data_IF_050448883846
#
_entry.id   IF_050448883846
#
_cell.length_a   1.000
_cell.length_b   1.000
_cell.length_c   1.000
_cell.angle_alpha   90.00
_cell.angle_beta   90.00
_cell.angle_gamma   90.00
#
_symmetry.space_group_name_H-M   'P 1'
#
loop_
_entity.id
_entity.type
_entity.pdbx_description
1 polymer ?
#
# COMPACT_ATOMS: atom_id res chain seq x y z
N UNK A 1 8.29 25.01 9.68
CA UNK A 1 7.61 24.96 8.50
C UNK A 1 7.67 24.24 7.74
N UNK A 2 7.12 23.98 6.44
CA UNK A 2 7.46 22.99 5.71
C UNK A 2 8.76 23.93 4.34
N UNK A 3 8.57 25.26 5.17
CA UNK A 3 9.48 25.64 3.69
C UNK A 3 11.16 25.73 4.70
N UNK A 4 10.97 25.89 6.16
CA UNK A 4 12.33 25.32 7.05
C UNK A 4 12.10 24.79 8.11
N UNK A 5 12.21 23.25 7.61
CA UNK A 5 11.75 22.15 8.44
C UNK A 5 13.29 21.96 9.49
N UNK A 6 12.93 22.33 10.48
CA UNK A 6 14.37 21.83 11.24
C UNK A 6 14.75 20.25 10.58
N UNK A 7 16.62 20.28 10.68
CA UNK A 7 17.14 19.24 10.44
C UNK A 7 16.77 18.23 10.19
N UNK A 8 16.51 17.73 11.49
CA UNK A 8 16.05 16.63 12.03
C UNK A 8 14.59 16.05 11.89
N UNK A 9 13.73 16.94 11.58
CA UNK A 9 12.33 16.79 11.46
C UNK A 9 12.26 16.09 9.38
N UNK A 10 11.19 15.27 9.53
CA UNK A 10 10.55 14.42 8.23
C UNK A 10 9.18 14.53 8.05
N UNK A 11 8.47 15.15 6.99
CA UNK A 11 7.16 15.13 7.04
C UNK A 11 7.01 13.46 5.80
N UNK A 12 6.14 13.04 6.47
CA UNK A 12 5.31 11.73 5.70
C UNK A 12 3.61 12.12 5.83
N UNK A 13 3.53 12.82 4.60
CA UNK A 13 2.00 12.68 3.96
C UNK A 13 1.41 11.73 3.28
N UNK A 14 0.38 11.69 3.18
CA UNK A 14 -0.41 10.45 2.85
C UNK A 14 -2.21 11.40 2.55
N UNK A 15 -2.46 10.60 1.04
CA UNK A 15 -3.37 11.27 0.46
C UNK A 15 -4.31 10.33 -0.69
N UNK A 16 -5.38 9.99 -0.95
CA UNK A 16 -6.15 9.46 -1.32
C UNK A 16 -6.28 10.31 -2.73
N UNK A 17 -6.37 11.84 -2.60
CA UNK A 17 -7.16 12.48 -3.62
C UNK A 17 -5.65 13.73 -3.47
N UNK A 18 -4.67 13.08 -4.26
CA UNK A 18 -3.65 14.59 -4.64
C UNK A 18 -4.05 15.76 -5.04
N UNK A 19 -5.24 15.95 -5.95
CA UNK A 19 -6.07 16.99 -6.23
C UNK A 19 -6.59 18.08 -5.78
N UNK A 20 -6.73 17.23 -4.51
CA UNK A 20 -7.15 18.62 -3.13
C UNK A 20 -6.18 19.32 -2.44
N UNK A 21 -5.01 18.86 -2.71
CA UNK A 21 -3.27 19.20 -2.03
C UNK A 21 -3.00 20.87 -2.78
N UNK A 22 -3.38 21.63 -1.73
CA UNK A 22 -2.87 23.08 -2.36
C UNK A 22 -1.12 22.94 -2.99
N UNK A 23 -0.91 23.27 -4.08
CA UNK A 23 -0.07 23.53 -4.95
C UNK A 23 1.36 23.36 -4.39
N UNK A 24 1.47 24.32 -3.39
CA UNK A 24 2.13 24.60 -2.45
C UNK A 24 3.06 23.17 -1.93
N UNK A 25 2.34 22.34 -1.15
CA UNK A 25 2.80 21.01 -0.36
C UNK A 25 3.15 20.28 -1.52
N UNK A 26 2.63 20.21 -2.86
CA UNK A 26 3.23 19.24 -3.97
C UNK A 26 4.28 19.84 -4.82
N UNK A 27 4.89 21.05 -4.95
CA UNK A 27 5.17 21.74 -5.02
C UNK A 27 7.08 21.22 -4.05
N UNK A 28 6.57 21.02 -2.76
CA UNK A 28 7.72 21.13 -1.77
C UNK A 28 8.32 19.80 -1.54
N UNK A 29 7.54 18.75 -1.91
CA UNK A 29 7.24 17.20 -1.44
C UNK A 29 7.72 16.39 -2.22
N UNK A 30 8.35 15.66 -2.08
CA UNK A 30 8.94 14.12 -3.32
C UNK A 30 7.44 13.60 -3.24
N UNK A 31 6.37 13.08 -4.08
CA UNK A 31 5.74 12.56 -4.30
C UNK A 31 5.85 10.76 -4.78
N UNK A 32 5.14 10.47 -4.35
CA UNK A 32 5.05 8.71 -4.28
C UNK A 32 4.19 8.32 -4.94
N UNK A 33 3.52 7.68 -5.81
CA UNK A 33 2.28 7.29 -6.34
C UNK A 33 2.46 5.70 -5.80
N UNK A 34 1.80 4.74 -5.13
CA UNK A 34 1.32 3.89 -4.52
C UNK A 34 0.46 3.26 -5.43
N UNK A 35 0.93 2.03 -6.16
CA UNK A 35 -0.05 1.55 -7.02
C UNK A 35 -0.88 0.21 -6.52
N UNK A 36 -1.96 0.12 -6.55
CA UNK A 36 -2.57 -1.28 -6.10
C UNK A 36 -1.95 -2.50 -6.29
N UNK A 37 -1.65 -3.51 -6.03
CA UNK A 37 -0.87 -4.54 -5.76
C UNK A 37 -2.28 -5.67 -7.28
N UNK A 38 -1.37 -6.31 -8.01
CA UNK A 38 -1.56 -7.15 -8.71
C UNK A 38 -2.48 -8.29 -7.93
N UNK A 39 -3.70 -9.12 -8.20
CA UNK A 39 -3.86 -10.03 -7.55
C UNK A 39 -2.83 -11.25 -7.58
N UNK A 40 -2.54 -11.89 -8.30
CA UNK A 40 -1.13 -12.58 -8.33
C UNK A 40 -0.19 -12.75 -7.14
N UNK A 41 -0.04 -11.05 -7.24
CA UNK A 41 1.32 -10.78 -5.96
C UNK A 41 0.33 -10.68 -4.58
N UNK A 42 -0.82 -10.81 -4.42
CA UNK A 42 -1.20 -10.70 -3.60
C UNK A 42 -1.57 -12.12 -2.89
N UNK A 43 -1.94 -13.14 -4.31
CA UNK A 43 -1.91 -14.48 -3.62
C UNK A 43 -0.84 -14.95 -3.38
N UNK A 44 0.51 -14.90 -4.14
CA UNK A 44 1.71 -15.22 -3.85
C UNK A 44 2.06 -15.23 -2.10
N UNK A 45 1.43 -13.18 -1.99
CA UNK A 45 2.06 -13.45 0.04
C UNK A 45 1.03 -13.55 0.52
N UNK A 46 -0.34 -13.84 0.63
CA UNK A 46 -0.88 -14.82 1.17
C UNK A 46 -0.50 -16.16 1.38
N UNK A 47 -0.03 -16.67 0.18
CA UNK A 47 0.59 -18.27 0.15
C UNK A 47 1.64 -18.41 1.58
N UNK A 48 2.76 -17.36 1.11
CA UNK A 48 4.22 -16.62 1.80
C UNK A 48 3.67 -16.98 3.43
N UNK A 49 2.31 -15.92 4.00
CA UNK A 49 2.04 -15.75 5.29
C UNK A 49 1.61 -17.05 5.77
N UNK A 50 0.90 -17.95 5.05
CA UNK A 50 0.17 -18.73 5.52
C UNK A 50 1.33 -19.89 5.52
N UNK A 51 1.95 -20.14 4.91
CA UNK A 51 2.97 -21.37 5.17
C UNK A 51 4.13 -21.62 6.34
N UNK A 52 4.26 -19.93 6.45
CA UNK A 52 5.26 -19.72 7.91
C UNK A 52 4.22 -19.46 8.96
N UNK A 53 3.10 -19.59 8.81
CA UNK A 53 2.27 -19.71 9.92
C UNK A 53 1.72 -21.71 10.15
N UNK A 54 2.35 -22.17 8.81
CA UNK A 54 1.65 -23.07 9.11
C UNK A 54 0.35 -23.57 9.17
N UNK A 55 -0.21 -23.10 8.46
CA UNK A 55 -2.10 -23.00 7.89
C UNK A 55 -1.90 -23.62 6.79
N UNK A 56 -3.20 -24.72 6.66
CA UNK A 56 -3.26 -25.07 5.53
C UNK A 56 -4.25 -24.51 4.70
N UNK A 57 -4.36 -24.34 3.65
CA UNK A 57 -5.05 -23.74 2.32
C UNK A 57 -5.27 -24.11 1.14
N UNK A 58 -5.89 -23.95 0.07
CA UNK A 58 -6.34 -23.95 -0.96
C UNK A 58 -5.66 -22.56 -1.58
N UNK A 59 -5.10 -23.61 -3.01
CA UNK A 59 -4.66 -22.15 -3.98
C UNK A 59 -5.58 -21.41 -4.79
N UNK A 60 -6.76 -22.23 -5.13
CA UNK A 60 -7.60 -21.26 -5.66
C UNK A 60 -8.34 -20.80 -4.19
N UNK A 61 -8.63 -20.88 -3.26
CA UNK A 61 -9.33 -20.14 -2.30
C UNK A 61 -8.24 -18.30 -1.98
N UNK A 62 -7.00 -18.77 -2.10
CA UNK A 62 -5.94 -17.80 -2.20
C UNK A 62 -6.27 -16.16 -3.60
N UNK A 63 -6.10 -16.99 -4.20
CA UNK A 63 -7.10 -16.28 -6.17
C UNK A 63 -8.12 -15.67 -5.26
N UNK A 64 -8.84 -16.20 -5.01
CA UNK A 64 -10.13 -15.64 -4.55
C UNK A 64 -10.24 -14.31 -3.86
N UNK A 65 -9.39 -14.38 -2.61
CA UNK A 65 -9.38 -13.75 -1.93
C UNK A 65 -8.59 -12.54 -2.49
N UNK A 66 -7.48 -12.52 -3.05
CA UNK A 66 -7.12 -11.84 -4.00
C UNK A 66 -7.62 -10.90 -4.72
N UNK A 67 -8.89 -11.74 -5.52
CA UNK A 67 -9.51 -10.98 -5.93
C UNK A 67 -10.43 -10.04 -5.48
N UNK A 68 -11.12 -10.45 -4.79
CA UNK A 68 -11.66 -9.73 -3.35
C UNK A 68 -11.37 -8.57 -2.92
N UNK A 69 -9.93 -8.68 -2.62
CA UNK A 69 -8.88 -7.17 -2.17
C UNK A 69 -9.22 -6.40 -2.77
N UNK A 70 -9.04 -6.66 -4.32
CA UNK A 70 -9.13 -5.05 -5.09
C UNK A 70 -8.03 -4.64 -5.18
N UNK A 71 -6.85 -4.96 -5.29
CA UNK A 71 -5.40 -4.93 -4.45
C UNK A 71 -4.93 -4.04 -3.23
N UNK A 72 -5.76 -4.11 -2.66
CA UNK A 72 -5.01 -3.69 -1.37
C UNK A 72 -4.95 -5.08 -0.58
N UNK A 73 -3.77 -5.09 -0.12
CA UNK A 73 -3.15 -6.37 0.93
C UNK A 73 -3.68 -6.31 2.03
N UNK A 74 -3.95 -4.71 2.53
CA UNK A 74 -4.58 -5.17 4.39
C UNK A 74 -5.64 -5.75 3.97
N UNK A 75 -7.03 -5.43 3.19
CA UNK A 75 -7.94 -6.40 2.88
C UNK A 75 -8.17 -7.69 2.12
N UNK A 76 -6.96 -8.20 2.18
CA UNK A 76 -6.70 -9.70 1.47
C UNK A 76 -6.72 -10.54 2.98
N UNK A 77 -5.73 -10.42 3.70
CA UNK A 77 -5.54 -11.11 4.99
C UNK A 77 -6.32 -10.91 6.17
#
# INVERSE_FOLDING_TARGET
>A
TLEEPPPYVKFLLATTDPQKLPITILSRCLQFHLKSLDQTLIAKQLEWVLDREAQPFEPRALLALAKAADGSMRDAY
#
